data_IF_289312706045
#
_entry.id   IF_289312706045
#
_cell.length_a   1.000
_cell.length_b   1.000
_cell.length_c   1.000
_cell.angle_alpha   90.00
_cell.angle_beta   90.00
_cell.angle_gamma   90.00
#
_symmetry.space_group_name_H-M   'P 1'
#
loop_
_entity.id
_entity.type
_entity.pdbx_description
1 polymer ?
#
# COMPACT_ATOMS: atom_id res chain seq x y z
N UNK A 1 24.91 18.32 28.95
CA UNK A 1 24.75 16.96 28.64
C UNK A 1 23.27 17.19 27.96
N UNK A 2 22.71 17.71 27.07
CA UNK A 2 21.28 17.44 26.49
C UNK A 2 21.06 18.65 25.67
N UNK A 3 22.00 18.49 25.00
CA UNK A 3 21.89 19.60 23.06
C UNK A 3 22.44 18.67 22.22
N UNK A 4 22.83 17.77 22.04
CA UNK A 4 23.38 16.90 20.87
C UNK A 4 22.42 15.97 20.01
N UNK A 5 21.59 15.58 21.01
CA UNK A 5 20.84 14.96 20.60
C UNK A 5 19.25 15.07 19.23
N UNK A 6 20.09 15.74 18.65
CA UNK A 6 18.53 16.38 17.65
C UNK A 6 19.10 16.50 16.37
N UNK A 7 20.70 16.07 16.30
CA UNK A 7 21.09 15.73 14.92
C UNK A 7 21.31 14.53 14.23
N UNK A 8 20.63 13.19 15.13
CA UNK A 8 20.86 12.06 14.61
C UNK A 8 19.41 11.57 13.96
N UNK A 9 17.92 12.37 13.86
CA UNK A 9 17.18 12.07 13.87
C UNK A 9 16.51 12.22 11.70
N UNK A 10 17.47 12.87 11.32
CA UNK A 10 17.65 13.41 10.11
C UNK A 10 17.61 12.51 9.05
N UNK A 11 17.81 11.43 9.40
CA UNK A 11 18.38 10.34 8.38
C UNK A 11 17.77 8.57 8.37
N UNK A 12 16.80 9.01 9.74
CA UNK A 12 15.75 7.50 9.34
C UNK A 12 14.61 7.62 8.47
N UNK A 13 15.06 7.54 7.26
CA UNK A 13 14.45 6.97 5.71
C UNK A 13 13.72 5.82 6.13
N UNK A 14 12.51 5.65 6.48
CA UNK A 14 12.07 4.16 6.79
C UNK A 14 11.80 3.80 5.14
N UNK A 15 13.05 2.68 5.10
CA UNK A 15 13.17 1.98 3.90
C UNK A 15 11.50 0.94 3.78
N UNK A 16 10.77 1.74 3.19
CA UNK A 16 9.41 0.55 3.30
C UNK A 16 10.25 -0.60 2.11
N UNK A 17 10.10 -1.92 1.83
CA UNK A 17 10.88 -2.73 0.86
C UNK A 17 9.61 -2.89 0.24
N UNK A 18 8.63 -2.51 0.08
CA UNK A 18 7.35 -2.61 -0.60
C UNK A 18 7.38 -1.60 -2.07
N UNK A 19 8.45 -0.94 -2.03
CA UNK A 19 8.46 0.08 -3.03
C UNK A 19 10.25 -0.23 -3.76
N UNK A 20 10.12 -0.16 -5.05
CA UNK A 20 11.77 -0.33 -5.90
C UNK A 20 11.10 0.65 -6.95
N UNK A 21 12.18 2.00 -6.80
CA UNK A 21 12.45 2.96 -7.93
C UNK A 21 13.81 2.79 -8.17
N UNK A 22 14.31 2.51 -9.40
CA UNK A 22 15.61 2.53 -9.71
C UNK A 22 15.51 2.41 -11.36
N UNK A 23 16.38 4.01 -11.30
CA UNK A 23 16.57 4.68 -12.92
C UNK A 23 18.03 4.82 -13.33
N UNK A 24 19.40 4.04 -12.08
CA UNK A 24 20.66 4.13 -12.22
C UNK A 24 21.60 5.53 -12.58
N UNK A 25 20.16 6.82 -12.47
CA UNK A 25 21.05 7.42 -12.55
C UNK A 25 22.38 8.23 -11.51
N UNK A 26 21.80 7.73 -10.41
CA UNK A 26 23.27 7.71 -9.72
C UNK A 26 24.37 6.99 -9.85
N UNK A 27 24.72 6.16 -11.32
CA UNK A 27 25.85 5.42 -11.47
C UNK A 27 25.75 4.47 -11.11
N UNK A 28 25.42 3.58 -9.99
CA UNK A 28 25.23 2.98 -9.48
C UNK A 28 24.12 1.59 -9.28
N UNK A 29 24.47 0.66 -8.76
CA UNK A 29 23.78 -0.51 -8.07
C UNK A 29 23.78 -0.99 -7.22
N UNK A 30 25.08 -0.96 -6.30
CA UNK A 30 25.36 -1.28 -4.71
C UNK A 30 24.59 -1.07 -3.84
N UNK A 31 24.23 0.52 -3.61
CA UNK A 31 23.32 1.66 -2.91
C UNK A 31 22.63 1.71 -3.19
N UNK A 32 20.94 1.55 -2.68
CA UNK A 32 19.56 2.40 -2.79
C UNK A 32 19.10 2.31 -3.93
N UNK A 33 19.25 1.02 -4.31
CA UNK A 33 19.13 0.23 -3.68
C UNK A 33 20.23 -1.13 -3.79
N UNK A 34 20.37 -1.94 -2.82
CA UNK A 34 21.35 -2.62 -3.61
C UNK A 34 21.50 -4.34 -3.52
N UNK A 35 21.67 -3.87 -4.70
CA UNK A 35 21.40 -5.21 -5.58
C UNK A 35 22.72 -6.66 -5.32
N UNK A 36 22.26 -7.71 -5.59
CA UNK A 36 23.17 -8.59 -5.04
C UNK A 36 23.09 -9.91 -5.79
N UNK A 37 24.25 -11.20 -6.38
CA UNK A 37 23.99 -12.08 -6.98
C UNK A 37 25.47 -11.85 -7.69
N UNK A 38 25.39 -11.62 -9.08
CA UNK A 38 26.57 -11.56 -9.94
C UNK A 38 26.86 -10.43 -10.54
N UNK A 39 27.51 -9.64 -9.15
CA UNK A 39 27.36 -7.81 -9.02
C UNK A 39 28.80 -8.10 -9.86
N UNK A 40 29.60 -8.31 -10.34
CA UNK A 40 30.88 -8.42 -11.32
C UNK A 40 30.67 -8.52 -12.62
N UNK A 41 29.93 -9.51 -12.84
CA UNK A 41 29.37 -9.33 -14.23
C UNK A 41 28.34 -8.28 -14.34
N UNK A 42 27.81 -6.99 -14.15
CA UNK A 42 27.31 -6.16 -14.39
C UNK A 42 27.63 -4.99 -14.25
N UNK A 43 27.21 -4.15 -14.88
CA UNK A 43 27.95 -2.33 -14.97
C UNK A 43 26.94 -1.38 -14.90
N UNK A 44 27.20 -0.06 -14.26
CA UNK A 44 25.98 1.14 -15.23
C UNK A 44 27.14 1.41 -16.15
N UNK A 45 26.35 1.81 -16.96
CA UNK A 45 26.98 1.92 -18.41
C UNK A 45 26.78 3.83 -18.76
N UNK A 46 27.69 4.15 -19.35
CA UNK A 46 28.15 5.88 -19.61
C UNK A 46 26.68 6.48 -19.66
N UNK A 47 25.19 5.61 -20.30
CA UNK A 47 23.81 6.00 -20.18
C UNK A 47 23.09 6.17 -19.38
N UNK A 48 23.84 5.63 -18.26
CA UNK A 48 23.01 5.23 -16.75
C UNK A 48 22.04 4.34 -16.88
N UNK A 49 22.55 3.18 -17.39
CA UNK A 49 21.43 2.03 -17.99
C UNK A 49 22.68 0.87 -17.24
N UNK A 50 21.99 0.35 -16.41
CA UNK A 50 22.42 -1.38 -15.99
C UNK A 50 22.46 -1.88 -17.34
N UNK A 51 23.61 -2.81 -17.30
CA UNK A 51 24.28 -3.58 -18.85
C UNK A 51 24.87 -5.04 -18.17
N UNK A 52 24.75 -5.78 -18.63
CA UNK A 52 25.36 -6.93 -18.69
C UNK A 52 26.57 -6.82 -18.87
N UNK A 53 27.60 -7.52 -18.33
CA UNK A 53 29.49 -7.66 -18.53
C UNK A 53 29.65 -8.71 -18.47
N UNK A 54 29.28 -9.97 -18.67
CA UNK A 54 29.49 -11.10 -18.12
C UNK A 54 30.94 -11.82 -19.05
N UNK A 55 31.39 -13.14 -18.66
CA UNK A 55 32.21 -13.39 -19.77
C UNK A 55 31.60 -14.18 -20.67
N UNK A 56 32.31 -14.12 -21.95
CA UNK A 56 31.99 -14.24 -23.46
C UNK A 56 31.60 -15.91 -23.36
N UNK A 57 31.13 -16.71 -23.26
CA UNK A 57 30.74 -18.11 -22.71
C UNK A 57 29.29 -18.44 -23.30
N UNK A 58 29.03 -19.59 -23.94
CA UNK A 58 27.83 -19.70 -24.46
C UNK A 58 27.39 -20.37 -23.44
N UNK A 59 25.37 -20.45 -23.41
CA UNK A 59 25.34 -20.78 -22.13
C UNK A 59 25.11 -20.04 -20.52
N UNK A 60 25.93 -19.48 -20.39
CA UNK A 60 25.97 -18.48 -19.28
C UNK A 60 24.75 -17.93 -18.71
N UNK A 61 24.28 -18.12 -17.62
CA UNK A 61 23.59 -16.68 -16.76
C UNK A 61 23.58 -16.59 -15.71
N UNK A 62 22.97 -15.52 -15.66
CA UNK A 62 23.90 -14.62 -14.63
C UNK A 62 22.31 -14.02 -14.14
N UNK A 63 22.54 -13.33 -12.69
CA UNK A 63 21.53 -12.99 -12.03
C UNK A 63 21.67 -11.66 -10.83
N UNK A 64 20.66 -10.66 -11.18
CA UNK A 64 20.77 -9.91 -10.02
C UNK A 64 19.58 -9.50 -9.35
N UNK A 65 19.70 -9.63 -7.73
CA UNK A 65 18.07 -9.58 -7.08
C UNK A 65 18.46 -8.37 -6.08
N UNK A 66 17.37 -7.65 -6.13
CA UNK A 66 16.94 -6.49 -4.67
C UNK A 66 15.83 -6.85 -3.84
N UNK A 67 15.91 -6.49 -2.57
CA UNK A 67 14.94 -6.70 -1.53
C UNK A 67 13.47 -5.78 -2.36
N UNK A 68 12.78 -6.65 -2.58
CA UNK A 68 10.96 -5.96 -2.70
C UNK A 68 10.14 -7.15 -2.21
N UNK A 69 9.09 -6.40 -1.32
CA UNK A 69 8.10 -7.31 -0.82
C UNK A 69 6.83 -6.98 -1.50
N UNK A 70 6.51 -6.12 -2.25
CA UNK A 70 5.70 -5.70 -3.15
C UNK A 70 5.02 -6.67 -3.63
N UNK A 71 3.62 -7.32 -3.90
CA UNK A 71 3.25 -9.06 -4.44
C UNK A 71 1.86 -8.54 -4.69
N UNK A 72 1.09 -7.60 -4.73
CA UNK A 72 -0.68 -7.45 -4.56
C UNK A 72 -1.05 -5.81 -4.31
N UNK A 73 -1.87 -5.42 -5.48
CA UNK A 73 -2.30 -4.62 -5.66
C UNK A 73 -1.43 -3.49 -6.17
N UNK A 74 -0.40 -3.66 -7.05
CA UNK A 74 0.78 -3.28 -7.18
C UNK A 74 1.00 -3.32 -9.00
N UNK A 75 1.11 -2.46 -9.58
CA UNK A 75 2.37 -2.49 -10.35
C UNK A 75 3.32 -2.65 -10.96
N UNK A 76 4.55 -3.41 -11.57
CA UNK A 76 5.96 -3.62 -11.74
C UNK A 76 5.98 -2.85 -13.43
N UNK A 77 6.93 -1.71 -13.30
CA UNK A 77 6.94 -1.27 -15.06
C UNK A 77 8.51 -1.08 -15.05
N UNK A 78 9.16 -1.48 -16.04
CA UNK A 78 10.91 -1.67 -16.75
C UNK A 78 11.12 -1.35 -18.18
N UNK A 79 11.84 -0.89 -18.28
CA UNK A 79 12.67 -0.96 -19.95
C UNK A 79 13.53 -1.50 -19.75
N UNK A 80 13.70 -2.30 -21.05
CA UNK A 80 15.00 -3.10 -21.19
C UNK A 80 15.17 -2.95 -22.92
N UNK A 81 16.12 -2.97 -23.16
CA UNK A 81 16.98 -3.46 -24.51
C UNK A 81 17.80 -4.73 -24.67
N UNK A 82 17.33 -5.50 -25.57
CA UNK A 82 18.60 -6.80 -26.12
C UNK A 82 18.92 -6.07 -28.01
N UNK A 83 20.43 -5.85 -27.58
CA UNK A 83 20.95 -5.68 -28.72
C UNK A 83 21.09 -7.27 -29.65
N UNK A 84 20.28 -8.24 -29.68
CA UNK A 84 20.74 -9.38 -30.49
C UNK A 84 19.06 -10.20 -30.85
N UNK A 85 19.25 -11.11 -31.79
CA UNK A 85 18.68 -11.98 -32.08
C UNK A 85 17.92 -13.04 -30.48
N UNK A 86 16.74 -12.85 -30.13
CA UNK A 86 16.26 -13.47 -28.69
C UNK A 86 16.21 -14.74 -29.28
N UNK A 87 16.39 -15.91 -28.49
CA UNK A 87 16.16 -17.79 -28.61
C UNK A 87 15.86 -18.08 -27.35
N UNK A 88 15.51 -19.43 -27.49
CA UNK A 88 15.71 -20.53 -26.38
C UNK A 88 17.44 -20.39 -25.48
N UNK A 89 18.12 -19.97 -25.98
CA UNK A 89 19.03 -19.97 -25.61
C UNK A 89 20.07 -18.06 -24.93
N UNK A 90 19.13 -17.11 -25.54
CA UNK A 90 19.09 -16.15 -25.63
C UNK A 90 17.96 -14.64 -24.90
N UNK A 91 17.90 -14.69 -24.07
CA UNK A 91 16.73 -13.91 -23.40
C UNK A 91 16.45 -13.28 -22.25
N UNK A 92 15.94 -12.58 -21.64
CA UNK A 92 15.79 -12.05 -20.23
C UNK A 92 14.57 -12.50 -19.37
N UNK A 93 14.84 -12.80 -17.95
CA UNK A 93 13.85 -12.93 -17.14
C UNK A 93 13.82 -11.98 -16.03
N UNK A 94 12.74 -10.99 -15.69
CA UNK A 94 12.75 -10.27 -14.86
C UNK A 94 11.48 -10.47 -13.83
N UNK A 95 11.97 -11.00 -12.98
CA UNK A 95 11.59 -11.62 -11.71
C UNK A 95 10.66 -10.25 -10.84
N UNK A 96 9.10 -10.24 -11.01
CA UNK A 96 8.52 -9.48 -10.23
C UNK A 96 8.43 -9.66 -8.73
N UNK A 97 8.33 -11.20 -8.25
CA UNK A 97 8.18 -11.53 -7.18
C UNK A 97 9.62 -13.08 -7.32
N UNK A 98 10.44 -12.82 -6.16
CA UNK A 98 10.85 -14.20 -5.97
C UNK A 98 11.03 -14.34 -4.29
N UNK A 99 11.26 -15.91 -3.45
CA UNK A 99 11.26 -15.89 -2.48
C UNK A 99 12.74 -16.47 -2.12
N UNK A 100 13.44 -15.89 -2.70
CA UNK A 100 14.68 -16.52 -2.75
C UNK A 100 15.35 -15.47 -3.53
N UNK A 101 16.50 -14.83 -3.00
CA UNK A 101 17.86 -14.51 -4.05
C UNK A 101 18.53 -15.08 -5.43
N UNK A 102 18.18 -16.62 -5.38
CA UNK A 102 19.12 -17.30 -6.19
C UNK A 102 17.81 -18.14 -7.24
N UNK A 103 17.78 -17.03 -7.73
CA UNK A 103 16.90 -17.25 -8.97
C UNK A 103 17.12 -18.26 -10.05
N UNK A 104 18.21 -18.69 -9.80
CA UNK A 104 18.26 -19.98 -11.14
C UNK A 104 18.30 -21.10 -9.90
N UNK A 105 18.02 -21.36 -8.77
CA UNK A 105 17.58 -22.48 -7.53
C UNK A 105 16.19 -22.52 -8.06
N UNK A 106 15.82 -23.27 -6.56
CA UNK A 106 14.65 -23.87 -6.38
C UNK A 106 13.41 -22.78 -5.71
N UNK A 107 13.56 -21.16 -6.28
CA UNK A 107 12.69 -20.68 -5.98
C UNK A 107 11.06 -21.05 -6.57
N UNK A 108 10.61 -20.01 -5.46
CA UNK A 108 8.77 -19.37 -6.56
C UNK A 108 8.70 -18.35 -6.45
N UNK A 109 7.84 -17.80 -7.57
CA UNK A 109 7.27 -16.46 -7.92
C UNK A 109 6.61 -16.55 -9.10
N UNK A 110 6.97 -15.08 -9.32
CA UNK A 110 6.37 -14.51 -11.20
C UNK A 110 7.48 -13.96 -11.94
N UNK A 111 7.68 -14.03 -13.33
CA UNK A 111 8.26 -13.47 -14.20
C UNK A 111 8.36 -12.68 -15.16
N UNK A 112 8.62 -11.80 -15.91
CA UNK A 112 8.36 -11.60 -17.22
C UNK A 112 9.66 -12.15 -17.63
N UNK A 113 9.38 -12.94 -19.01
CA UNK A 113 10.64 -13.24 -19.76
C UNK A 113 10.26 -12.63 -21.36
N UNK A 114 11.28 -11.64 -21.43
CA UNK A 114 11.80 -11.17 -22.57
C UNK A 114 12.72 -11.77 -23.59
N UNK A 115 12.03 -11.96 -24.69
CA UNK A 115 12.66 -13.19 -26.00
C UNK A 115 12.33 -14.53 -25.96
N UNK A 116 13.18 -15.52 -25.92
CA UNK A 116 13.03 -17.12 -25.64
C UNK A 116 12.75 -17.45 -26.89
N UNK A 117 11.73 -18.95 -27.09
CA UNK A 117 11.74 -19.34 -28.76
C UNK A 117 10.52 -18.99 -29.62
N UNK A 118 9.95 -17.98 -28.66
CA UNK A 118 8.84 -17.30 -29.78
C UNK A 118 8.97 -15.82 -30.00
N UNK A 119 10.05 -15.82 -29.63
CA UNK A 119 10.81 -13.91 -29.56
C UNK A 119 9.55 -12.60 -28.97
N UNK A 120 9.09 -13.21 -27.62
CA UNK A 120 8.11 -12.51 -27.16
C UNK A 120 8.40 -11.84 -25.79
N UNK A 121 7.16 -11.32 -25.67
CA UNK A 121 7.14 -10.97 -23.80
C UNK A 121 6.01 -11.64 -23.30
N UNK A 122 6.20 -12.64 -22.40
CA UNK A 122 5.47 -13.63 -21.50
C UNK A 122 5.62 -13.48 -19.90
N UNK A 123 4.38 -13.43 -19.23
CA UNK A 123 4.63 -13.97 -17.58
C UNK A 123 4.32 -15.07 -17.82
N UNK A 124 5.36 -15.58 -16.55
CA UNK A 124 5.50 -16.72 -15.99
C UNK A 124 5.12 -17.03 -14.75
N UNK A 125 4.82 -18.26 -14.20
CA UNK A 125 4.86 -18.63 -13.19
C UNK A 125 5.86 -19.62 -12.49
N UNK A 126 7.02 -19.70 -11.76
CA UNK A 126 7.93 -20.43 -11.35
C UNK A 126 7.63 -21.01 -9.74
N UNK A 127 6.81 -22.48 -9.87
CA UNK A 127 7.07 -23.08 -8.77
C UNK A 127 8.35 -23.93 -8.44
N UNK A 128 8.71 -23.68 -7.05
CA UNK A 128 9.48 -24.52 -6.67
C UNK A 128 10.18 -26.07 -7.11
N UNK A 129 11.70 -25.80 -7.77
CA UNK A 129 11.92 -27.44 -8.71
C UNK A 129 11.38 -27.76 -9.48
N UNK A 130 10.32 -26.69 -9.86
CA UNK A 130 9.78 -27.11 -11.28
C UNK A 130 10.23 -26.61 -12.43
N UNK A 131 9.56 -26.89 -14.16
CA UNK A 131 9.63 -25.63 -15.01
C UNK A 131 8.52 -25.01 -14.51
N UNK A 132 9.38 -23.48 -15.19
CA UNK A 132 8.04 -22.67 -15.29
C UNK A 132 6.61 -22.53 -16.56
N UNK A 133 5.42 -22.25 -15.46
CA UNK A 133 4.22 -22.32 -16.12
C UNK A 133 3.92 -20.76 -16.52
N UNK A 134 3.95 -20.88 -18.48
CA UNK A 134 3.50 -19.58 -19.02
C UNK A 134 2.02 -19.57 -18.81
N UNK A 135 1.92 -18.23 -17.94
CA UNK A 135 0.25 -17.80 -17.33
C UNK A 135 -0.30 -16.82 -17.88
N UNK A 136 0.57 -16.26 -18.89
CA UNK A 136 0.10 -15.34 -20.17
C UNK A 136 1.13 -15.15 -21.26
N UNK A 137 0.69 -15.43 -22.62
CA UNK A 137 1.51 -15.82 -23.34
C UNK A 137 1.22 -14.60 -24.55
N UNK A 138 2.52 -13.83 -24.93
CA UNK A 138 2.39 -12.60 -25.41
C UNK A 138 2.22 -12.96 -27.11
N UNK A 139 2.45 -11.78 -27.54
CA UNK A 139 2.67 -12.12 -29.03
C UNK A 139 3.82 -12.31 -29.94
N UNK A 140 3.31 -13.19 -30.56
CA UNK A 140 4.77 -13.87 -31.23
C UNK A 140 5.90 -12.84 -31.60
N UNK A 141 7.12 -12.89 -31.98
CA UNK A 141 8.20 -11.94 -32.84
C UNK A 141 8.10 -10.69 -32.83
N UNK A 142 7.38 -10.23 -31.57
CA UNK A 142 7.51 -8.74 -30.94
C UNK A 142 9.02 -8.65 -30.57
N UNK A 143 10.05 -9.50 -30.48
CA UNK A 143 11.43 -8.62 -29.82
C UNK A 143 12.17 -9.94 -31.02
N UNK A 144 11.51 -9.86 -32.63
CA UNK A 144 12.84 -10.91 -33.37
C UNK A 144 13.92 -10.16 -34.07
N UNK A 145 13.52 -8.86 -33.96
CA UNK A 145 14.86 -7.87 -34.29
C UNK A 145 16.23 -8.62 -33.68
N UNK A 146 17.11 -8.72 -34.94
CA UNK A 146 19.01 -9.34 -34.70
C UNK A 146 20.17 -8.07 -34.04
N UNK A 147 19.07 -6.80 -34.03
CA UNK A 147 20.39 -6.09 -34.10
C UNK A 147 19.47 -5.02 -32.78
N UNK A 148 18.22 -4.99 -32.40
CA UNK A 148 18.04 -4.23 -31.44
C UNK A 148 16.28 -4.38 -31.37
N UNK A 149 16.36 -4.59 -30.16
CA UNK A 149 14.89 -5.29 -29.63
C UNK A 149 14.82 -4.43 -28.13
N UNK A 150 13.98 -3.25 -28.19
CA UNK A 150 14.15 -2.12 -27.24
C UNK A 150 12.16 -2.50 -27.00
N UNK A 151 11.74 -2.70 -25.36
CA UNK A 151 10.32 -2.64 -24.71
C UNK A 151 10.46 -2.39 -24.05
N UNK A 152 9.13 -1.52 -23.65
CA UNK A 152 9.14 -1.49 -21.68
C UNK A 152 7.85 -1.81 -21.33
N UNK A 153 8.20 -2.37 -20.09
CA UNK A 153 7.02 -3.69 -19.95
C UNK A 153 6.02 -3.44 -18.66
N UNK A 154 4.94 -3.44 -18.75
CA UNK A 154 3.98 -3.22 -17.36
C UNK A 154 3.21 -4.31 -17.10
N UNK A 155 3.24 -4.45 -15.85
CA UNK A 155 2.39 -5.39 -15.40
C UNK A 155 1.68 -5.32 -14.01
N UNK A 156 0.45 -5.33 -14.13
CA UNK A 156 -0.11 -5.15 -12.77
C UNK A 156 -1.14 -6.48 -12.18
N UNK A 157 -0.88 -6.57 -10.71
CA UNK A 157 -1.71 -7.67 -10.39
C UNK A 157 -2.60 -6.95 -9.33
N UNK A 158 -3.97 -7.11 -9.46
CA UNK A 158 -5.17 -7.01 -7.81
C UNK A 158 -4.98 -7.87 -7.07
N UNK A 159 -5.65 -7.72 -5.65
CA UNK A 159 -5.71 -8.61 -4.37
C UNK A 159 -6.78 -10.05 -5.21
N UNK A 160 -7.50 -9.82 -6.02
CA UNK A 160 -7.92 -11.21 -6.53
C UNK A 160 -7.29 -12.26 -7.07
N UNK A 161 -5.76 -11.31 -7.62
CA UNK A 161 -4.98 -12.16 -8.08
C UNK A 161 -5.27 -12.29 -9.70
N UNK A 162 -5.92 -11.24 -10.44
CA UNK A 162 -5.59 -10.76 -11.63
C UNK A 162 -4.93 -10.29 -11.79
N UNK A 163 -4.06 -10.83 -13.04
CA UNK A 163 -2.89 -10.16 -13.56
C UNK A 163 -2.92 -9.75 -15.06
N UNK A 164 -2.07 -8.64 -15.54
CA UNK A 164 -2.72 -8.13 -16.78
C UNK A 164 -0.77 -7.71 -16.92
N UNK A 165 -0.59 -8.18 -18.26
CA UNK A 165 0.70 -8.21 -19.22
C UNK A 165 0.75 -7.21 -20.06
N UNK A 166 1.28 -6.08 -20.10
CA UNK A 166 1.09 -5.09 -21.05
C UNK A 166 2.44 -4.68 -21.17
N UNK A 167 2.97 -4.89 -22.76
CA UNK A 167 4.21 -3.99 -23.57
C UNK A 167 4.45 -2.78 -24.37
N UNK A 168 4.89 -2.19 -24.08
CA UNK A 168 5.46 -1.02 -25.75
C UNK A 168 6.70 -1.41 -25.96
N UNK A 169 6.76 -1.74 -27.56
CA UNK A 169 7.76 -2.46 -28.28
C UNK A 169 8.90 -1.15 -29.03
N UNK A 170 8.31 0.18 -28.93
CA UNK A 170 8.97 1.61 -29.01
C UNK A 170 9.83 2.18 -28.03
N UNK A 171 9.47 1.26 -26.38
CA UNK A 171 10.33 1.76 -25.21
C UNK A 171 10.10 3.31 -25.37
N UNK A 172 9.18 3.95 -25.38
CA UNK A 172 9.04 5.26 -24.72
C UNK A 172 7.98 5.27 -23.73
N UNK A 173 7.41 4.04 -23.85
CA UNK A 173 6.38 3.90 -22.32
C UNK A 173 5.19 4.93 -22.34
N UNK A 174 4.53 4.99 -23.67
CA UNK A 174 3.29 6.08 -24.03
C UNK A 174 2.51 4.82 -25.04
N UNK A 175 2.32 4.07 -25.77
CA UNK A 175 2.18 3.65 -26.44
C UNK A 175 2.14 1.97 -26.20
N UNK A 176 1.28 1.37 -24.59
CA UNK A 176 1.04 -0.26 -24.55
C UNK A 176 0.26 -0.54 -24.58
N UNK A 177 0.62 -2.01 -25.64
CA UNK A 177 -0.49 -2.94 -25.77
C UNK A 177 -0.60 -4.08 -24.93
N UNK A 178 -1.92 -4.27 -25.04
CA UNK A 178 -2.06 -5.67 -23.86
C UNK A 178 -1.68 -6.68 -24.26
N UNK A 179 -0.54 -7.81 -23.81
CA UNK A 179 -0.12 -8.90 -24.20
C UNK A 179 -0.91 -10.14 -23.99
N UNK A 180 -1.94 -9.95 -22.51
CA UNK A 180 -2.92 -10.51 -22.42
C UNK A 180 -3.26 -10.48 -20.45
N UNK A 181 -4.29 -10.99 -20.11
CA UNK A 181 -4.66 -11.27 -18.72
C UNK A 181 -4.82 -12.89 -18.26
N UNK A 182 -4.87 -13.27 -16.82
CA UNK A 182 -5.37 -13.99 -16.48
C UNK A 182 -5.66 -14.03 -14.93
N UNK A 183 -6.03 -15.34 -14.50
CA UNK A 183 -6.48 -14.94 -12.72
C UNK A 183 -4.67 -15.98 -12.25
N UNK A 184 -4.15 -15.93 -11.49
CA UNK A 184 -3.12 -16.76 -10.84
C UNK A 184 -2.56 -16.13 -9.41
N UNK A 185 -3.69 -16.60 -8.24
CA UNK A 185 -2.61 -16.51 -6.75
C UNK A 185 -2.43 -17.47 -6.03
N UNK A 186 -1.14 -18.23 -6.66
CA UNK A 186 -0.49 -19.29 -6.52
C UNK A 186 0.28 -18.53 -5.11
N UNK A 187 1.11 -17.67 -5.30
CA UNK A 187 2.23 -16.56 -5.13
C UNK A 187 1.95 -15.53 -4.22
N UNK A 188 1.55 -15.37 -3.01
CA UNK A 188 0.85 -13.46 -2.22
C UNK A 188 2.24 -12.67 -1.61
N UNK A 189 3.31 -13.10 -1.84
CA UNK A 189 4.36 -13.04 -0.99
C UNK A 189 5.39 -13.22 -1.52
N UNK A 190 6.61 -11.63 -1.52
CA UNK A 190 7.57 -11.51 -2.26
C UNK A 190 8.40 -11.14 -1.50
N UNK A 191 10.17 -11.69 -1.47
CA UNK A 191 11.04 -10.93 -0.75
C UNK A 191 12.18 -10.06 -1.54
N UNK A 192 11.96 -10.09 -2.95
CA UNK A 192 12.88 -10.37 -3.98
C UNK A 192 12.32 -10.03 -5.49
N UNK A 193 12.76 -8.55 -5.97
CA UNK A 193 12.87 -8.36 -7.46
C UNK A 193 13.73 -8.54 -7.49
N UNK A 194 14.13 -9.35 -9.09
CA UNK A 194 15.11 -9.46 -10.14
C UNK A 194 15.67 -9.81 -11.13
N UNK A 195 16.80 -10.04 -11.60
CA UNK A 195 17.40 -9.90 -13.58
C UNK A 195 18.02 -10.98 -13.48
N UNK A 196 17.77 -11.90 -14.38
CA UNK A 196 17.73 -13.16 -15.05
C UNK A 196 18.45 -12.69 -15.97
N UNK A 197 19.44 -13.44 -16.61
CA UNK A 197 19.95 -13.09 -18.30
C UNK A 197 20.68 -14.34 -19.03
N UNK A 198 20.44 -14.91 -19.79
CA UNK A 198 20.42 -16.29 -20.36
C UNK A 198 21.37 -16.10 -21.85
N UNK A 199 22.55 -15.96 -21.93
CA UNK A 199 23.11 -15.74 -23.51
C UNK A 199 23.87 -16.90 -23.94
N UNK A 200 24.29 -16.56 -25.57
CA UNK A 200 25.77 -17.07 -26.06
C UNK A 200 26.38 -15.77 -26.01
N UNK A 201 27.95 -16.49 -26.17
CA UNK A 201 29.33 -15.57 -26.01
C UNK A 201 29.32 -14.20 -27.04
N UNK A 202 28.79 -14.19 -28.06
CA UNK A 202 28.24 -13.36 -28.42
C UNK A 202 27.38 -12.21 -27.85
N UNK A 203 27.08 -12.38 -27.12
CA UNK A 203 25.43 -11.56 -26.47
C UNK A 203 26.02 -11.16 -24.93
N UNK A 204 27.25 -11.60 -24.42
CA UNK A 204 27.36 -11.43 -22.95
C UNK A 204 27.39 -9.73 -22.30
N UNK A 205 27.05 -9.17 -23.41
CA UNK A 205 27.40 -7.28 -23.06
C UNK A 205 26.44 -6.86 -23.40
N UNK A 206 25.24 -7.15 -23.86
CA UNK A 206 24.08 -7.16 -24.91
C UNK A 206 22.73 -6.98 -24.06
N UNK A 207 22.57 -6.69 -23.20
CA UNK A 207 21.39 -6.62 -22.28
C UNK A 207 21.30 -5.64 -21.29
N UNK A 208 20.25 -4.30 -21.59
CA UNK A 208 20.34 -3.34 -20.85
C UNK A 208 19.01 -3.51 -19.91
N UNK A 209 18.98 -2.65 -19.11
CA UNK A 209 17.88 -2.20 -17.83
C UNK A 209 18.17 -0.81 -17.23
N UNK A 210 16.72 -0.43 -17.44
CA UNK A 210 16.63 0.73 -16.50
C UNK A 210 15.04 0.85 -16.41
N UNK A 211 14.89 2.67 -15.63
CA UNK A 211 13.73 2.86 -15.01
C UNK A 211 12.45 1.51 -14.68
N UNK A 212 13.55 0.92 -13.56
CA UNK A 212 12.53 -0.12 -12.93
C UNK A 212 11.68 0.31 -11.78
N UNK A 213 10.29 0.31 -11.58
CA UNK A 213 9.36 1.00 -11.11
C UNK A 213 8.50 0.24 -10.46
N UNK A 214 8.32 0.21 -9.10
CA UNK A 214 7.01 -1.36 -8.54
C UNK A 214 6.29 -0.11 -7.54
N UNK A 215 5.28 0.49 -8.07
CA UNK A 215 3.80 0.76 -7.62
C UNK A 215 3.04 0.48 -7.03
N UNK A 216 2.80 0.93 -5.48
CA UNK A 216 1.33 0.53 -5.24
C UNK A 216 0.10 1.21 -5.99
N UNK A 217 -0.96 0.32 -6.26
CA UNK A 217 -2.09 1.00 -7.31
C UNK A 217 -3.37 0.93 -6.28
N UNK A 218 -3.18 0.76 -5.13
CA UNK A 218 -4.58 0.90 -3.99
C UNK A 218 -4.56 2.06 -3.94
N UNK A 219 -5.97 2.47 -4.16
CA UNK A 219 -6.36 3.87 -3.28
C UNK A 219 -6.43 4.00 -2.16
N UNK A 220 -6.34 4.68 -1.04
CA UNK A 220 -6.31 4.94 0.91
C UNK A 220 -7.90 4.61 0.78
N UNK A 221 -7.81 3.78 1.64
CA UNK A 221 -9.23 3.49 2.32
C UNK A 221 -9.49 4.48 3.82
N UNK A 222 -10.52 4.70 4.23
CA UNK A 222 -11.15 5.25 5.38
C UNK A 222 -10.89 4.05 6.66
N UNK A 223 -10.46 3.78 7.49
CA UNK A 223 -10.53 3.21 8.26
C UNK A 223 -11.19 3.28 9.90
N UNK A 224 -10.65 4.23 10.26
CA UNK A 224 -11.36 4.78 11.77
C UNK A 224 -11.23 6.20 11.98
N UNK A 225 -12.45 6.27 12.38
CA UNK A 225 -13.01 7.87 12.86
C UNK A 225 -12.94 7.71 14.61
N UNK A 226 -11.95 8.24 14.80
CA UNK A 226 -11.93 9.15 16.56
C UNK A 226 -12.38 10.33 17.03
N UNK A 227 -13.67 10.30 17.41
CA UNK A 227 -13.89 11.64 17.68
C UNK A 227 -13.56 11.99 19.12
N UNK A 228 -11.87 13.45 19.10
CA UNK A 228 -11.56 13.45 20.17
C UNK A 228 -11.75 14.68 21.22
N UNK A 229 -12.93 15.71 20.75
CA UNK A 229 -13.75 16.46 21.23
C UNK A 229 -15.20 17.15 20.81
N UNK A 230 -15.49 17.90 21.11
CA UNK A 230 -16.41 18.60 20.58
C UNK A 230 -16.92 19.12 19.01
N UNK A 231 -15.65 19.27 18.65
CA UNK A 231 -15.08 19.62 17.30
C UNK A 231 -14.15 19.17 16.22
N UNK A 232 -13.91 18.56 17.43
CA UNK A 232 -11.97 17.24 16.54
C UNK A 232 -12.79 15.85 16.37
N UNK A 233 -11.97 15.71 15.33
CA UNK A 233 -12.36 13.89 14.70
C UNK A 233 -11.00 13.86 14.23
N UNK A 234 -10.12 12.70 14.93
CA UNK A 234 -8.90 12.39 14.36
C UNK A 234 -9.83 10.73 13.32
N UNK A 235 -8.98 11.35 11.74
CA UNK A 235 -9.31 10.05 10.86
C UNK A 235 -8.27 9.49 10.28
N UNK A 236 -8.12 7.95 10.10
CA UNK A 236 -6.99 7.16 10.04
C UNK A 236 -7.73 6.10 8.57
N UNK A 237 -6.61 6.63 7.42
CA UNK A 237 -6.64 6.02 6.69
C UNK A 237 -5.92 4.42 6.55
N UNK A 238 -5.65 3.46 5.20
CA UNK A 238 -5.38 2.34 5.27
C UNK A 238 -3.60 2.44 5.14
N UNK A 239 -3.05 3.67 4.41
CA UNK A 239 -1.74 3.46 4.16
C UNK A 239 -1.36 5.31 4.49
N UNK A 240 -0.35 5.63 3.87
CA UNK A 240 0.10 7.03 4.07
C UNK A 240 -0.26 7.98 3.01
N UNK A 241 -1.13 8.84 3.09
CA UNK A 241 -2.03 9.92 2.48
C UNK A 241 -1.19 10.83 2.02
N UNK A 242 -1.11 11.39 0.63
CA UNK A 242 -0.31 13.34 0.27
C UNK A 242 -1.34 13.81 0.76
N UNK A 243 -0.06 14.70 1.61
CA UNK A 243 -0.30 15.84 2.42
C UNK A 243 -1.44 16.47 1.57
N UNK A 244 -0.65 17.15 -0.01
CA UNK A 244 -1.88 18.54 -0.36
C UNK A 244 -3.85 17.87 -0.25
N UNK A 245 -4.09 16.60 -1.12
CA UNK A 245 -5.06 15.79 -0.71
C UNK A 245 -5.66 15.95 0.63
N UNK A 246 -5.00 15.14 1.29
CA UNK A 246 -4.98 14.73 2.80
C UNK A 246 -5.51 16.29 3.25
N UNK A 247 -5.14 17.35 3.28
CA UNK A 247 -5.36 18.86 3.95
C UNK A 247 -6.35 19.74 3.03
N UNK A 248 -6.48 19.11 2.12
CA UNK A 248 -8.03 19.95 1.53
C UNK A 248 -9.33 19.74 2.40
N UNK A 249 -9.62 20.44 2.57
CA UNK A 249 -10.91 20.55 3.90
C UNK A 249 -12.00 20.08 2.76
N UNK A 250 -12.31 20.51 1.69
CA UNK A 250 -13.36 20.17 0.66
C UNK A 250 -13.85 18.61 0.60
N UNK A 251 -12.44 17.73 0.75
CA UNK A 251 -12.51 16.49 0.71
C UNK A 251 -13.31 16.03 2.10
N UNK A 252 -13.91 16.36 3.23
CA UNK A 252 -14.32 16.23 4.19
C UNK A 252 -15.70 16.55 4.32
N UNK A 253 -16.71 16.01 4.83
CA UNK A 253 -18.34 16.23 5.52
C UNK A 253 -18.73 15.65 6.12
N UNK A 254 -18.67 16.44 7.11
CA UNK A 254 -20.13 15.98 8.53
C UNK A 254 -21.57 16.01 8.08
N UNK A 255 -21.74 15.24 7.54
CA UNK A 255 -23.70 14.96 7.37
C UNK A 255 -24.34 14.68 8.84
N UNK A 256 -25.80 15.20 9.58
CA UNK A 256 -26.53 15.21 8.38
C UNK A 256 -26.22 17.08 8.04
N UNK A 257 -26.11 17.64 8.64
CA UNK A 257 -25.09 19.18 8.58
C UNK A 257 -24.55 19.76 7.28
N UNK A 258 -23.74 18.56 6.59
CA UNK A 258 -23.09 19.10 5.50
C UNK A 258 -21.89 20.11 6.06
N UNK A 259 -21.21 20.00 6.55
CA UNK A 259 -20.67 21.18 7.14
C UNK A 259 -19.19 20.42 6.57
N UNK A 260 -18.09 21.19 6.34
CA UNK A 260 -16.41 20.97 5.98
C UNK A 260 -15.83 20.94 7.02
N UNK A 261 -14.73 20.93 7.45
CA UNK A 261 -13.86 21.59 8.37
C UNK A 261 -13.23 22.61 8.15
N UNK A 262 -13.22 23.45 9.23
CA UNK A 262 -12.01 24.62 9.27
C UNK A 262 -10.86 24.40 9.08
N UNK A 263 -9.75 23.59 9.88
CA UNK A 263 -8.49 23.15 9.73
C UNK A 263 -8.89 21.52 9.08
N UNK A 264 -7.90 21.03 7.93
CA UNK A 264 -7.23 19.80 7.91
C UNK A 264 -5.67 20.00 8.13
N UNK A 265 -5.17 19.02 9.04
CA UNK A 265 -3.85 18.70 9.08
C UNK A 265 -3.37 17.42 9.27
N UNK A 266 -2.42 17.11 8.21
CA UNK A 266 -1.79 15.62 8.99
C UNK A 266 -0.82 15.29 9.81
N UNK A 267 -0.93 14.14 10.51
CA UNK A 267 -0.12 14.14 11.78
C UNK A 267 1.25 14.08 10.87
N UNK A 268 2.16 14.61 11.94
CA UNK A 268 3.70 14.66 11.61
C UNK A 268 4.76 13.26 11.26
N UNK A 269 3.79 12.64 12.66
CA UNK A 269 4.70 11.40 12.87
C UNK A 269 4.08 10.48 12.10
N UNK A 270 2.52 9.74 11.93
CA UNK A 270 2.04 9.18 11.56
C UNK A 270 0.93 9.68 10.40
N UNK A 271 1.83 9.59 8.80
CA UNK A 271 1.12 10.48 7.63
C UNK A 271 -0.12 9.67 7.13
N UNK A 272 -0.26 8.13 7.75
CA UNK A 272 -1.51 8.09 7.44
C UNK A 272 -2.98 8.86 8.45
N UNK A 273 -2.40 9.03 9.14
CA UNK A 273 -3.53 10.03 10.58
C UNK A 273 -3.75 11.58 10.26
N UNK A 274 -5.35 11.94 9.83
CA UNK A 274 -5.41 13.43 9.82
C UNK A 274 -6.55 14.21 10.60
N UNK A 275 -5.88 15.31 11.39
CA UNK A 275 -6.75 15.44 12.49
C UNK A 275 -7.67 16.76 11.63
N UNK A 276 -9.20 16.73 11.90
CA UNK A 276 -10.20 17.47 11.56
C UNK A 276 -10.50 18.37 12.59
N UNK A 277 -10.57 19.76 12.77
CA UNK A 277 -11.13 20.93 13.42
C UNK A 277 -12.24 21.55 12.73
N UNK A 278 -13.61 21.64 13.21
CA UNK A 278 -14.93 22.03 12.51
C UNK A 278 -15.03 23.58 13.00
N UNK A 279 -15.78 24.49 13.35
CA UNK A 279 -15.88 25.62 13.80
C UNK A 279 -17.08 25.68 14.51
N UNK A 280 -18.14 24.84 13.91
CA UNK A 280 -19.39 24.38 15.30
C UNK A 280 -18.78 22.83 16.21
N UNK A 281 -19.94 23.02 17.39
CA UNK A 281 -19.99 21.38 17.21
C UNK A 281 -21.03 20.60 16.64
N UNK A 282 -20.30 19.48 17.05
CA UNK A 282 -20.88 18.60 16.10
C UNK A 282 -22.16 18.16 17.12
N UNK A 283 -23.42 17.71 16.16
CA UNK A 283 -24.92 17.81 16.40
C UNK A 283 -24.92 16.36 17.52
N UNK A 284 -25.88 16.74 18.25
CA UNK A 284 -26.30 15.97 19.96
C UNK A 284 -26.91 14.26 18.87
N UNK A 285 -26.30 13.19 19.35
CA UNK A 285 -26.59 11.59 18.37
C UNK A 285 -25.40 11.52 17.31
N UNK A 286 -25.96 10.50 16.32
CA UNK A 286 -25.07 10.30 15.83
C UNK A 286 -24.36 11.56 14.19
N UNK A 287 -23.23 11.43 13.80
CA UNK A 287 -22.59 12.62 13.19
C UNK A 287 -22.13 11.50 11.87
N UNK A 288 -21.98 11.55 10.63
CA UNK A 288 -21.71 10.78 9.54
C UNK A 288 -20.44 11.71 9.45
N UNK A 289 -19.08 11.07 8.77
CA UNK A 289 -18.04 11.70 8.30
C UNK A 289 -18.36 11.26 6.79
N UNK A 290 -18.09 11.35 5.56
CA UNK A 290 -17.90 11.54 4.49
C UNK A 290 -16.38 11.62 4.13
N UNK A 291 -15.73 10.92 3.54
CA UNK A 291 -14.73 11.52 2.98
C UNK A 291 -14.48 10.80 1.52
N UNK A 292 -13.77 11.96 0.55
CA UNK A 292 -13.57 11.31 -0.47
C UNK A 292 -12.45 12.04 -1.73
N UNK A 293 -12.04 12.07 -2.05
CA UNK A 293 -10.56 12.45 -3.27
C UNK A 293 -9.10 12.60 -2.19
N UNK A 294 -9.28 11.52 -1.30
CA UNK A 294 -7.84 11.49 -0.98
C UNK A 294 -6.99 10.52 -1.64
N UNK A 295 -5.71 10.89 -1.48
CA UNK A 295 -4.60 10.21 -2.71
C UNK A 295 -3.86 9.42 -1.67
N UNK A 296 -3.15 8.56 -2.00
CA UNK A 296 -1.98 7.88 -1.59
C UNK A 296 -0.50 9.13 -2.04
N UNK A 297 0.62 8.09 -2.07
CA UNK A 297 1.85 9.03 -1.73
C UNK A 297 2.24 8.62 -3.33
N UNK A 298 1.12 7.29 -4.36
CA UNK A 298 1.48 6.54 -5.37
C UNK A 298 0.43 7.49 -6.09
N UNK A 299 -0.35 8.81 -6.18
CA UNK A 299 -1.63 9.82 -6.65
C UNK A 299 -2.63 8.85 -6.96
N UNK A 300 -2.90 7.36 -6.55
CA UNK A 300 -4.04 6.46 -6.68
C UNK A 300 -5.23 7.49 -5.53
N UNK A 301 -6.50 8.03 -5.99
CA UNK A 301 -7.25 8.46 -5.34
C UNK A 301 -8.27 7.28 -5.08
N UNK A 302 -9.20 7.80 -4.00
CA UNK A 302 -10.10 7.00 -3.85
C UNK A 302 -11.51 7.30 -4.61
N UNK A 303 -11.84 5.87 -5.14
CA UNK A 303 -12.67 6.14 -6.23
C UNK A 303 -14.22 6.46 -6.03
N UNK A 304 -14.34 6.99 -4.92
CA UNK A 304 -16.09 6.99 -4.28
C UNK A 304 -15.66 7.49 -3.10
N UNK A 305 -17.31 8.47 -2.72
CA UNK A 305 -17.27 8.82 -0.76
C UNK A 305 -16.68 7.91 -0.24
N UNK A 306 -16.33 7.74 0.91
CA UNK A 306 -16.36 6.58 2.21
C UNK A 306 -17.11 7.50 3.39
N UNK A 307 -17.74 6.52 4.09
CA UNK A 307 -18.62 7.21 5.14
C UNK A 307 -18.75 6.19 6.36
N UNK A 308 -18.69 6.89 7.57
CA UNK A 308 -18.21 6.41 8.55
C UNK A 308 -18.90 7.05 9.66
N UNK A 309 -19.79 6.91 10.97
CA UNK A 309 -20.50 7.30 11.54
C UNK A 309 -19.51 7.18 12.78
N UNK A 310 -19.44 8.17 13.56
CA UNK A 310 -18.98 8.38 15.23
C UNK A 310 -20.55 9.35 15.62
N UNK A 311 -20.55 9.53 16.95
CA UNK A 311 -21.47 9.64 17.92
C UNK A 311 -20.99 10.66 19.03
N UNK A 312 -21.39 11.89 19.06
CA UNK A 312 -21.51 12.87 20.11
C UNK A 312 -22.76 12.73 20.82
N UNK A 313 -22.60 12.58 22.35
CA UNK A 313 -22.99 13.48 23.20
C UNK A 313 -22.77 14.53 23.60
N UNK A 314 -23.78 15.60 23.85
CA UNK A 314 -23.26 16.93 24.28
C UNK A 314 -23.74 16.51 25.74
N UNK A 315 -22.32 17.04 26.50
CA UNK A 315 -22.39 17.19 27.62
C UNK A 315 -23.18 18.12 28.25
N UNK A 316 -24.02 17.55 29.00
CA UNK A 316 -25.47 18.34 30.01
C UNK A 316 -25.10 18.66 31.42
N UNK A 317 -25.39 19.97 32.14
CA UNK A 317 -25.34 19.63 33.73
C UNK A 317 -26.73 19.52 33.86
N UNK A 318 -26.93 18.45 34.86
CA UNK A 318 -28.13 18.38 35.50
C UNK A 318 -28.47 19.16 36.44
N UNK A 319 -29.22 19.94 36.23
CA UNK A 319 -30.08 21.04 37.40
C UNK A 319 -31.17 20.23 38.51
N UNK A 320 -31.49 21.25 39.92
CA UNK A 320 -32.30 20.56 40.65
C UNK A 320 -33.42 20.56 39.70
N UNK A 321 -34.21 19.04 39.78
CA UNK A 321 -35.34 18.44 39.33
C UNK A 321 -35.13 17.86 38.23
N UNK A 322 -34.52 17.77 37.35
CA UNK A 322 -34.09 17.30 35.95
C UNK A 322 -34.07 15.53 36.67
N UNK A 323 -33.48 15.05 37.05
CA UNK A 323 -33.36 14.10 38.09
C UNK A 323 -33.86 13.81 39.25
N UNK A 324 -35.00 13.02 39.65
CA UNK A 324 -35.64 12.76 40.35
C UNK A 324 -35.93 11.39 41.29
N UNK A 325 -35.91 11.09 42.27
CA UNK A 325 -35.98 9.54 43.11
C UNK A 325 -37.67 9.50 43.01
N UNK A 326 -37.88 8.76 42.69
CA UNK A 326 -39.48 8.54 42.52
C UNK A 326 -40.20 7.56 43.44
N UNK A 327 -39.55 6.28 43.82
CA UNK A 327 -39.80 5.26 44.69
C UNK A 327 -38.45 4.73 45.40
N UNK A 328 -38.05 4.71 46.71
CA UNK A 328 -37.11 3.79 47.60
C UNK A 328 -37.34 2.67 48.10
N UNK A 329 -37.15 1.80 47.62
CA UNK A 329 -37.98 -0.03 48.90
C UNK A 329 -35.92 0.01 49.58
N UNK A 330 -36.80 0.36 50.74
CA UNK A 330 -35.40 0.02 51.86
C UNK A 330 -35.42 -0.82 52.75
N UNK A 331 -36.46 -1.39 52.61
CA UNK A 331 -36.78 -3.09 53.24
C UNK A 331 -37.76 -3.55 52.58
N UNK A 332 -37.00 -4.61 52.16
CA UNK A 332 -37.18 -5.66 51.01
C UNK A 332 -37.59 -6.87 51.57
N UNK A 333 -38.07 -7.03 53.28
CA UNK A 333 -37.98 -8.26 53.77
C UNK A 333 -39.47 -8.27 54.91
N UNK A 334 -40.22 -9.24 54.31
CA UNK A 334 -40.50 -10.40 53.81
C UNK A 334 -40.86 -9.98 52.19
N UNK A 335 -40.86 -10.72 51.48
CA UNK A 335 -41.16 -9.67 50.27
C UNK A 335 -42.62 -9.75 49.74
N UNK A 336 -43.07 -8.67 49.25
CA UNK A 336 -45.13 -8.84 48.76
C UNK A 336 -45.17 -8.25 47.85
N UNK A 337 -44.68 -9.21 46.83
CA UNK A 337 -45.06 -8.94 45.30
C UNK A 337 -43.98 -8.07 44.73
N UNK A 338 -43.02 -7.57 45.25
CA UNK A 338 -41.88 -7.24 44.90
C UNK A 338 -40.52 -7.32 44.64
N UNK A 339 -39.41 -7.93 44.02
CA UNK A 339 -37.71 -7.56 44.03
C UNK A 339 -37.28 -8.10 45.65
N UNK A 340 -36.80 -8.97 46.35
CA UNK A 340 -35.96 -9.35 47.63
C UNK A 340 -35.03 -8.31 47.14
N UNK A 341 -34.74 -7.12 47.07
CA UNK A 341 -33.60 -6.16 46.99
C UNK A 341 -34.09 -4.47 47.35
N UNK A 342 -33.16 -3.96 47.62
CA UNK A 342 -33.01 -2.36 48.10
C UNK A 342 -32.50 -1.66 46.60
N UNK A 343 -33.83 -0.78 46.08
CA UNK A 343 -33.47 -0.19 44.99
C UNK A 343 -34.25 1.35 45.24
N UNK A 344 -33.37 1.75 44.79
CA UNK A 344 -34.31 3.05 44.59
C UNK A 344 -34.58 3.67 42.66
N UNK A 345 -36.09 4.13 42.78
CA UNK A 345 -35.91 4.60 40.97
C UNK A 345 -35.61 5.92 40.72
N UNK A 346 -34.67 6.13 39.53
CA UNK A 346 -34.45 7.49 39.17
C UNK A 346 -35.65 7.63 37.98
N UNK A 347 -35.79 8.93 37.75
CA UNK A 347 -36.72 9.44 36.66
C UNK A 347 -36.38 10.40 36.21
N UNK A 348 -36.17 10.43 34.92
CA UNK A 348 -35.10 11.56 34.50
C UNK A 348 -36.70 12.78 33.97
N UNK A 349 -37.23 13.60 34.37
CA UNK A 349 -38.16 14.47 34.10
C UNK A 349 -37.90 15.49 32.71
N UNK A 350 -36.49 15.88 32.85
CA UNK A 350 -35.86 16.44 31.57
C UNK A 350 -36.14 15.64 29.83
N UNK A 351 -36.07 16.52 28.64
CA UNK A 351 -35.32 16.09 27.84
C UNK A 351 -34.12 15.74 27.54
N UNK A 352 -32.98 16.04 28.57
CA UNK A 352 -31.71 15.89 28.55
C UNK A 352 -31.16 14.72 28.62
N UNK A 353 -30.19 13.98 27.56
CA UNK A 353 -29.51 12.78 28.17
C UNK A 353 -28.57 12.96 29.02
N UNK A 354 -28.62 12.23 30.21
CA UNK A 354 -27.33 11.98 31.06
C UNK A 354 -27.07 10.70 31.23
N UNK A 355 -25.24 11.43 31.26
CA UNK A 355 -24.41 9.70 31.11
C UNK A 355 -24.73 9.69 32.70
N UNK A 356 -25.33 8.85 33.46
CA UNK A 356 -24.95 8.14 34.81
C UNK A 356 -23.59 7.42 35.01
N UNK A 357 -22.53 7.14 34.03
CA UNK A 357 -21.54 6.76 34.59
C UNK A 357 -20.86 7.66 35.87
N UNK A 358 -19.98 6.65 36.80
CA UNK A 358 -19.51 7.92 38.19
C UNK A 358 -20.75 8.45 38.63
N UNK A 359 -21.85 8.57 38.55
CA UNK A 359 -22.76 8.95 39.68
C UNK A 359 -23.08 8.20 40.54
N UNK A 360 -22.85 9.24 42.04
CA UNK A 360 -23.07 7.97 43.46
C UNK A 360 -24.45 8.72 44.10
N UNK A 361 -24.67 7.67 44.79
CA UNK A 361 -26.24 7.77 45.17
C UNK A 361 -25.25 7.73 46.97
N UNK A 362 -25.71 8.71 48.12
CA UNK A 362 -25.63 8.07 49.56
C UNK A 362 -26.62 8.78 50.46
N UNK A 363 -26.71 7.56 51.10
CA UNK A 363 -27.61 8.30 52.28
C UNK A 363 -27.02 9.22 53.35
N UNK A 364 -27.80 9.67 54.60
CA UNK A 364 -27.53 10.89 55.50
C UNK A 364 -26.09 9.71 56.38
N UNK A 365 -25.94 8.58 56.41
CA UNK A 365 -24.69 7.89 56.90
C UNK A 365 -23.64 7.50 56.61
N UNK A 366 -23.23 7.50 55.24
CA UNK A 366 -22.29 7.06 54.11
C UNK A 366 -21.84 8.16 53.73
N UNK A 367 -20.13 7.95 54.26
CA UNK A 367 -19.20 9.02 54.20
C UNK A 367 -18.23 8.98 52.81
#
# INVERSE_FOLDING_TARGET
MRKILLFFLLFYRFISFAQLQEDFTDGNFSQNPVWQGKVESFIVNPAHQLQSNGPAVTGTQLQLTTASQSAVDVSWEFWLQLNFATSASNYADVYLLSDSTNLLGKNSGYFVRIGGTADEVSLFRKDAGKTPVNIINGVDKTVASSTLNTVRVKVNRNVAGEWQLAADFSGKGSNYTLQGTTTDNTYKKAAFFGILVKYSSANAKKFFFDDIRIRDTKAPSLLTINRTGSQTVDVTFSEAVERTSAETTNNYTIGPANVHPLTVTQDVSNTSLVHLTFADEFINGTNTLTVNNVRDLYANAQTGPENRAFTYLRPVIALPGDVRITEILADYSPAVGLPESEYFEIYNTSAKTFNLADWKYSDATTT
#
